data_IF_617232025490
#
_entry.id   IF_617232025490
#
_cell.length_a   1.000
_cell.length_b   1.000
_cell.length_c   1.000
_cell.angle_alpha   90.00
_cell.angle_beta   90.00
_cell.angle_gamma   90.00
#
_symmetry.space_group_name_H-M   'P 1'
#
loop_
_entity.id
_entity.type
_entity.pdbx_description
1 polymer ?
#
# COMPACT_ATOMS: atom_id res chain seq x y z
N UNK A 1 -19.77 -16.05 -30.02
CA UNK A 1 -18.98 -16.85 -29.31
C UNK A 1 -17.80 -16.33 -29.40
N UNK A 2 -17.25 -15.58 -30.76
CA UNK A 2 -15.51 -15.21 -30.47
C UNK A 2 -15.33 -13.97 -29.48
N UNK A 3 -16.99 -13.46 -29.63
CA UNK A 3 -16.48 -12.01 -28.86
C UNK A 3 -16.38 -11.88 -27.33
N UNK A 4 -16.91 -13.26 -26.91
CA UNK A 4 -16.51 -13.74 -24.98
C UNK A 4 -15.07 -13.43 -24.64
N UNK A 5 -14.52 -14.59 -25.11
CA UNK A 5 -12.99 -14.44 -25.22
C UNK A 5 -11.72 -13.69 -25.23
N UNK A 6 -11.96 -12.58 -26.01
CA UNK A 6 -11.22 -11.23 -26.16
C UNK A 6 -11.53 -10.39 -25.11
N UNK A 7 -12.77 -10.41 -24.70
CA UNK A 7 -13.09 -9.38 -23.54
C UNK A 7 -12.47 -10.35 -22.05
N UNK A 8 -12.37 -11.27 -21.48
CA UNK A 8 -12.11 -12.22 -21.16
C UNK A 8 -10.42 -12.13 -20.64
N UNK A 9 -9.66 -12.09 -22.04
CA UNK A 9 -8.18 -11.75 -21.98
C UNK A 9 -7.54 -10.71 -21.54
N UNK A 10 -8.37 -9.28 -21.79
CA UNK A 10 -8.60 -7.76 -21.49
C UNK A 10 -8.66 -7.78 -19.98
N UNK A 11 -9.79 -8.62 -19.59
CA UNK A 11 -9.93 -8.39 -17.87
C UNK A 11 -8.76 -9.26 -17.07
N UNK A 12 -7.96 -9.83 -17.58
CA UNK A 12 -6.83 -10.36 -17.01
C UNK A 12 -6.13 -9.80 -17.26
N UNK A 13 -5.36 -9.49 -18.43
CA UNK A 13 -4.05 -8.38 -18.87
C UNK A 13 -4.14 -6.80 -17.58
N UNK A 14 -5.29 -6.22 -17.93
CA UNK A 14 -5.83 -5.72 -16.56
C UNK A 14 -5.49 -5.82 -15.15
N UNK A 15 -5.93 -6.45 -14.78
CA UNK A 15 -5.84 -7.39 -13.29
C UNK A 15 -4.16 -7.43 -12.93
N UNK A 16 -3.51 -8.16 -13.87
CA UNK A 16 -1.79 -8.09 -13.61
C UNK A 16 -1.44 -6.50 -13.88
N UNK A 17 -1.97 -6.08 -14.51
CA UNK A 17 -1.06 -4.57 -14.49
C UNK A 17 -1.67 -3.75 -13.46
N UNK A 18 -2.61 -3.87 -12.14
CA UNK A 18 -2.96 -3.28 -11.59
C UNK A 18 -2.12 -3.46 -10.61
N UNK A 19 -2.13 -5.16 -10.07
CA UNK A 19 -1.21 -5.85 -9.03
C UNK A 19 0.15 -5.06 -9.14
N UNK A 20 0.88 -5.45 -10.78
CA UNK A 20 1.93 -5.19 -11.16
C UNK A 20 2.23 -3.67 -10.50
N UNK A 21 1.49 -2.99 -10.56
CA UNK A 21 1.89 -1.08 -10.50
C UNK A 21 1.54 -1.19 -8.90
N UNK A 22 0.36 -1.64 -8.36
CA UNK A 22 0.54 -1.58 -6.76
C UNK A 22 1.89 -2.00 -6.11
N UNK A 23 2.32 -2.99 -6.92
CA UNK A 23 3.76 -3.49 -6.09
C UNK A 23 4.66 -2.71 -6.25
N UNK A 24 4.99 -2.15 -7.71
CA UNK A 24 5.81 -0.98 -7.72
C UNK A 24 5.43 0.29 -7.16
N UNK A 25 4.24 0.57 -6.62
CA UNK A 25 3.96 1.97 -5.72
C UNK A 25 4.46 1.41 -4.27
N UNK A 26 4.07 0.21 -3.88
CA UNK A 26 4.55 -0.60 -2.57
C UNK A 26 6.23 0.05 -2.64
N UNK A 27 7.09 -0.36 -3.55
CA UNK A 27 8.60 -0.43 -3.22
C UNK A 27 8.96 1.33 -3.48
N UNK A 28 8.26 2.36 -4.29
CA UNK A 28 8.35 3.40 -4.08
C UNK A 28 8.12 4.21 -3.01
N UNK A 29 7.27 4.07 -2.27
CA UNK A 29 6.91 4.48 -0.99
C UNK A 29 7.80 3.85 -0.10
N UNK A 30 8.35 3.10 -0.44
CA UNK A 30 10.16 2.95 0.82
C UNK A 30 10.62 3.78 -0.03
N UNK A 31 11.24 3.65 -1.08
CA UNK A 31 12.04 4.91 -1.10
C UNK A 31 11.92 6.23 -1.09
N UNK A 32 11.12 6.64 -1.02
CA UNK A 32 10.19 7.95 -0.95
C UNK A 32 10.77 8.40 0.19
N UNK A 33 9.89 7.56 0.79
CA UNK A 33 9.44 7.97 2.51
C UNK A 33 11.07 7.47 3.63
N UNK A 34 12.08 6.86 2.74
CA UNK A 34 13.08 7.26 3.23
C UNK A 34 13.76 8.87 3.16
N UNK A 35 13.57 8.84 1.84
CA UNK A 35 13.65 10.52 1.32
C UNK A 35 12.67 11.55 2.40
N UNK A 36 11.83 11.50 2.39
CA UNK A 36 10.78 12.21 2.99
C UNK A 36 11.10 12.00 4.59
N UNK A 37 11.83 11.33 5.39
CA UNK A 37 12.47 11.19 6.78
C UNK A 37 13.65 11.50 7.17
N UNK A 38 14.72 12.04 5.78
CA UNK A 38 16.16 12.17 5.56
C UNK A 38 16.33 13.57 6.63
N UNK A 39 15.42 14.37 6.01
CA UNK A 39 16.24 16.09 6.79
C UNK A 39 15.28 16.19 7.79
N UNK A 40 14.60 14.86 8.96
CA UNK A 40 14.76 15.28 10.32
C UNK A 40 15.23 14.05 10.98
N UNK A 41 15.95 12.64 10.26
CA UNK A 41 16.18 12.14 11.39
C UNK A 41 17.34 11.58 10.51
N UNK A 42 18.20 12.07 9.42
CA UNK A 42 19.56 11.70 8.57
C UNK A 42 19.14 10.28 7.93
N UNK A 43 19.91 9.59 6.87
CA UNK A 43 20.33 8.38 6.17
C UNK A 43 20.97 7.44 7.37
N UNK A 44 19.79 6.89 7.94
CA UNK A 44 20.25 6.36 9.16
C UNK A 44 19.81 4.71 9.07
N UNK A 45 20.74 3.59 9.89
CA UNK A 45 19.90 2.34 9.46
C UNK A 45 18.53 2.16 10.26
N UNK A 46 18.35 3.07 11.76
CA UNK A 46 16.79 3.03 12.19
C UNK A 46 15.76 3.83 10.94
N UNK A 47 15.99 4.49 10.24
CA UNK A 47 14.97 4.97 9.50
C UNK A 47 14.52 3.73 8.58
N UNK A 48 15.61 3.22 8.06
CA UNK A 48 15.31 2.34 7.32
C UNK A 48 14.59 0.96 7.59
N UNK A 49 14.98 0.22 8.86
CA UNK A 49 14.52 -0.60 9.39
C UNK A 49 12.93 -0.59 10.20
N UNK A 50 13.00 1.16 10.45
CA UNK A 50 11.54 1.03 10.54
C UNK A 50 10.80 1.34 9.93
N UNK A 51 11.24 2.08 8.25
CA UNK A 51 10.37 1.51 7.49
C UNK A 51 9.82 0.45 7.02
N UNK A 52 10.88 -0.44 6.95
CA UNK A 52 10.17 -1.86 6.39
C UNK A 52 9.84 -2.53 7.40
N UNK A 53 9.76 -2.50 9.08
CA UNK A 53 9.28 -2.96 9.73
C UNK A 53 7.43 -2.29 9.61
N UNK A 54 7.25 -1.36 9.39
CA UNK A 54 5.97 -0.67 9.35
C UNK A 54 5.54 -0.89 8.11
N UNK A 55 5.98 -1.25 6.93
CA UNK A 55 5.77 -1.82 5.54
C UNK A 55 5.13 -3.75 5.92
N UNK A 56 6.05 -4.29 6.50
CA UNK A 56 5.96 -5.46 6.68
C UNK A 56 4.22 -5.61 7.37
N UNK A 57 4.13 -4.88 8.44
CA UNK A 57 3.47 -4.70 9.51
C UNK A 57 1.99 -4.44 8.75
N UNK A 58 2.30 -3.43 8.01
CA UNK A 58 1.03 -3.23 7.21
C UNK A 58 0.64 -3.55 6.19
N UNK A 59 1.19 -4.27 5.33
CA UNK A 59 1.32 -5.19 4.64
C UNK A 59 0.23 -6.53 4.92
N UNK A 60 1.06 -6.91 6.00
CA UNK A 60 0.69 -8.23 6.74
C UNK A 60 -1.20 -8.05 7.03
N UNK A 61 -1.38 -6.77 7.63
CA UNK A 61 -2.76 -6.72 7.89
C UNK A 61 -3.22 -6.33 6.86
N UNK A 62 -2.85 -5.52 5.75
CA UNK A 62 -3.49 -5.36 4.57
C UNK A 62 -4.00 -6.59 3.48
N UNK A 63 -3.07 -7.82 4.06
CA UNK A 63 -3.40 -9.23 3.30
C UNK A 63 -4.32 -9.64 3.38
N UNK A 64 -4.29 -10.20 5.24
CA UNK A 64 -5.25 -10.17 6.09
C UNK A 64 -6.11 -9.64 5.63
N UNK A 65 -6.87 -8.28 5.79
CA UNK A 65 -7.95 -7.30 5.67
C UNK A 65 -8.24 -7.91 3.97
N UNK A 66 -7.36 -7.56 2.97
CA UNK A 66 -8.10 -8.08 1.89
C UNK A 66 -7.98 -9.15 1.14
N UNK A 67 -7.93 -10.27 2.00
CA UNK A 67 -8.50 -11.99 1.24
C UNK A 67 -9.81 -11.79 2.32
N UNK A 68 -9.98 -10.82 3.83
CA UNK A 68 -11.56 -10.84 4.32
C UNK A 68 -12.41 -10.50 3.47
N UNK A 69 -12.18 -8.77 3.24
CA UNK A 69 -13.10 -8.38 1.82
C UNK A 69 -13.25 -9.46 1.03
N UNK A 70 -12.67 -9.59 0.25
CA UNK A 70 -12.41 -10.49 -1.26
C UNK A 70 -13.32 -11.66 -1.10
N UNK A 71 -13.31 -12.46 0.03
CA UNK A 71 -14.30 -13.20 0.76
C UNK A 71 -15.91 -12.88 0.08
N UNK A 72 -16.12 -11.61 0.86
CA UNK A 72 -17.09 -11.21 1.31
C UNK A 72 -18.06 -10.56 0.21
N UNK A 73 -17.16 -9.72 -0.35
CA UNK A 73 -17.49 -9.33 -1.56
C UNK A 73 -16.28 -9.17 -2.68
N UNK A 74 -16.49 -10.07 -3.47
CA UNK A 74 -15.68 -10.10 -4.81
C UNK A 74 -16.12 -9.28 -5.93
N UNK A 75 -15.68 -7.93 -5.74
CA UNK A 75 -16.31 -7.25 -7.23
C UNK A 75 -15.08 -6.00 -7.84
N UNK A 76 -14.81 -5.84 -8.21
CA UNK A 76 -13.72 -4.79 -9.41
C UNK A 76 -13.77 -3.28 -8.44
N UNK A 77 -15.27 -3.02 -8.39
CA UNK A 77 -15.85 -1.77 -7.80
C UNK A 77 -14.78 -1.62 -5.88
N UNK A 78 -14.93 -2.83 -5.89
CA UNK A 78 -14.33 -2.28 -4.19
C UNK A 78 -12.86 -2.66 -4.41
N UNK A 79 -12.37 -3.15 -5.03
CA UNK A 79 -10.83 -3.59 -5.27
C UNK A 79 -10.23 -2.09 -5.82
N UNK A 80 -11.02 -1.13 -6.86
CA UNK A 80 -10.62 0.08 -7.39
C UNK A 80 -11.24 0.95 -6.68
N UNK A 81 -12.02 0.92 -5.19
CA UNK A 81 -12.31 2.08 -4.53
C UNK A 81 -11.12 1.87 -3.52
N UNK A 82 -10.70 0.57 -3.08
CA UNK A 82 -9.41 0.70 -2.63
C UNK A 82 -8.41 1.44 -2.71
N UNK A 83 -7.58 1.05 -3.72
CA UNK A 83 -6.75 1.50 -4.45
C UNK A 83 -7.18 3.35 -4.63
N UNK A 84 -8.54 3.71 -4.68
CA UNK A 84 -8.71 4.99 -4.54
C UNK A 84 -8.28 5.78 -3.61
N UNK A 85 -8.87 5.13 -2.39
CA UNK A 85 -8.35 5.43 -1.27
C UNK A 85 -7.26 5.24 -0.80
N UNK A 86 -6.44 4.51 -1.14
CA UNK A 86 -4.89 4.48 -0.78
C UNK A 86 -4.29 5.64 -1.37
N UNK A 87 -4.28 5.93 -3.10
CA UNK A 87 -3.89 7.06 -3.35
C UNK A 87 -4.57 8.73 -2.49
N UNK A 88 -5.81 8.44 -1.81
CA UNK A 88 -5.87 9.54 -1.10
C UNK A 88 -4.95 9.84 0.23
N UNK A 89 -4.70 8.83 0.75
CA UNK A 89 -3.90 8.76 1.60
C UNK A 89 -2.26 9.37 1.39
N UNK A 90 -2.36 8.58 0.15
CA UNK A 90 -0.87 9.25 -0.85
C UNK A 90 -0.35 10.60 -0.67
N UNK A 91 -1.85 10.91 -0.68
CA UNK A 91 -1.47 12.65 -1.46
C UNK A 91 -1.48 13.55 -0.33
N UNK A 92 -1.99 13.08 1.11
CA UNK A 92 -1.67 13.63 1.97
C UNK A 92 -0.41 13.88 2.91
N UNK A 93 0.39 12.36 2.41
CA UNK A 93 1.68 12.45 2.73
C UNK A 93 2.68 13.72 2.89
N UNK A 94 2.81 14.31 1.97
CA UNK A 94 3.32 15.70 2.19
C UNK A 94 2.98 16.56 2.27
N UNK A 95 1.83 16.80 2.81
CA UNK A 95 1.38 17.71 3.63
C UNK A 95 1.47 17.48 4.95
N UNK A 96 1.02 16.43 5.36
CA UNK A 96 1.03 16.12 7.17
C UNK A 96 2.37 15.64 7.47
N UNK A 97 3.64 15.36 6.37
CA UNK A 97 4.86 14.92 6.63
C UNK A 97 5.59 15.76 7.39
N UNK A 98 5.61 16.81 7.64
CA UNK A 98 6.18 18.02 8.44
C UNK A 98 5.87 17.62 9.76
N UNK A 99 4.41 18.25 9.70
CA UNK A 99 3.88 18.13 11.22
C UNK A 99 3.90 17.13 12.20
N UNK A 100 3.95 15.94 11.50
CA UNK A 100 3.82 14.48 11.59
C UNK A 100 5.61 13.90 12.21
N UNK A 101 5.99 14.44 11.42
CA UNK A 101 7.69 14.43 11.95
C UNK A 101 8.44 15.47 12.88
N UNK A 102 7.91 16.59 12.74
CA UNK A 102 8.42 17.52 13.99
C UNK A 102 7.59 16.85 15.60
N UNK A 103 6.30 16.73 15.67
CA UNK A 103 5.99 16.05 16.55
C UNK A 103 6.56 14.62 17.37
N UNK A 104 6.93 13.53 16.07
CA UNK A 104 7.21 12.41 16.75
C UNK A 104 9.07 13.08 17.15
N UNK A 105 9.85 13.89 16.36
CA UNK A 105 11.76 14.14 16.58
C UNK A 105 11.47 14.37 18.20
N UNK A 106 10.19 14.67 18.70
CA UNK A 106 10.34 14.58 20.62
C UNK A 106 10.48 12.96 21.24
N UNK A 107 10.41 12.23 20.35
CA UNK A 107 10.85 11.04 21.05
C UNK A 107 12.33 10.40 20.74
N UNK A 108 13.11 11.21 20.57
CA UNK A 108 14.36 10.89 19.73
C UNK A 108 14.42 10.22 18.27
N UNK A 109 15.60 9.65 17.64
CA UNK A 109 15.80 9.47 16.21
C UNK A 109 15.27 8.04 16.18
N UNK A 110 15.62 7.60 16.90
CA UNK A 110 15.00 6.43 16.90
C UNK A 110 13.46 6.00 17.28
N UNK A 111 13.02 5.49 17.99
CA UNK A 111 11.13 6.26 18.10
C UNK A 111 10.31 6.92 17.39
N UNK A 112 11.31 8.08 17.27
CA UNK A 112 10.28 9.17 16.04
C UNK A 112 10.15 8.82 14.65
N UNK A 113 11.38 7.65 14.21
CA UNK A 113 11.56 7.55 13.06
C UNK A 113 10.55 6.30 12.62
N UNK A 114 10.19 5.44 14.02
CA UNK A 114 9.26 4.33 14.00
C UNK A 114 7.84 5.16 13.89
N UNK A 115 7.68 6.01 14.82
CA UNK A 115 6.47 6.18 14.88
C UNK A 115 5.89 7.43 13.58
N UNK A 116 6.79 8.29 13.03
CA UNK A 116 6.89 8.79 12.32
C UNK A 116 6.42 7.61 10.83
N UNK A 117 6.67 6.85 10.48
CA UNK A 117 7.19 6.37 9.54
C UNK A 117 5.49 5.51 9.55
N UNK A 118 5.37 5.21 10.95
CA UNK A 118 3.55 4.55 11.19
C UNK A 118 3.16 5.13 10.66
N UNK A 119 2.89 6.56 11.55
CA UNK A 119 1.66 7.05 11.03
C UNK A 119 1.32 7.77 9.65
N UNK A 120 2.82 7.58 8.77
CA UNK A 120 2.33 8.55 7.63
C UNK A 120 2.42 7.03 6.57
N UNK A 121 2.97 6.33 6.65
CA UNK A 121 2.78 5.16 5.72
C UNK A 121 1.88 3.83 6.14
N UNK A 122 1.53 3.88 7.25
CA UNK A 122 0.80 2.67 7.34
C UNK A 122 -0.44 2.40 6.85
N UNK A 123 -1.34 3.52 6.74
CA UNK A 123 -2.45 3.48 5.84
C UNK A 123 -2.84 3.35 4.37
N UNK A 124 -1.65 4.06 3.68
CA UNK A 124 -1.49 3.95 2.35
C UNK A 124 -1.24 2.36 1.91
N UNK A 125 0.19 1.59 2.88
CA UNK A 125 0.50 0.53 2.46
C UNK A 125 -0.54 -0.68 3.16
N UNK A 126 -1.23 -0.58 3.72
CA UNK A 126 -2.21 -1.55 4.04
C UNK A 126 -2.96 -1.59 3.37
N UNK A 127 -3.81 -0.04 2.32
CA UNK A 127 -4.92 -0.47 1.47
C UNK A 127 -4.12 -1.20 0.51
N UNK A 128 -2.79 -0.60 0.11
CA UNK A 128 -2.00 -1.68 -1.04
C UNK A 128 -1.66 -2.88 -0.73
N UNK A 129 -1.47 -3.40 -0.05
CA UNK A 129 -1.72 -4.70 0.40
C UNK A 129 -2.96 -6.11 0.46
N UNK A 130 -3.77 -4.86 -0.03
CA UNK A 130 -5.04 -5.38 0.02
C UNK A 130 -5.99 -6.11 -1.47
N UNK A 131 -4.58 -4.96 -2.45
CA UNK A 131 -4.93 -5.74 -3.56
C UNK A 131 -4.45 -6.92 -4.58
N UNK A 132 -3.30 -7.42 -3.94
CA UNK A 132 -2.96 -8.95 -3.88
C UNK A 132 -3.83 -9.88 -4.09
N UNK A 133 -4.22 -10.25 -2.76
CA UNK A 133 -5.25 -11.14 -2.64
C UNK A 133 -6.41 -11.18 -3.02
N UNK A 134 -6.76 -9.71 -3.55
CA UNK A 134 -8.13 -9.51 -4.16
C UNK A 134 -8.07 -9.87 -5.29
N UNK A 135 -7.32 -9.39 -5.71
CA UNK A 135 -7.15 -9.68 -7.46
C UNK A 135 -6.63 -11.18 -7.61
N UNK A 136 -5.97 -11.87 -6.85
CA UNK A 136 -5.95 -13.53 -6.53
C UNK A 136 -7.50 -14.19 -6.55
N UNK A 137 -8.56 -13.24 -5.57
CA UNK A 137 -9.81 -13.70 -5.64
C UNK A 137 -10.67 -13.48 -7.00
N UNK A 138 -10.91 -12.24 -7.08
CA UNK A 138 -11.39 -12.03 -8.24
C UNK A 138 -10.63 -12.38 -9.66
N UNK A 139 -10.07 -13.03 -9.39
CA UNK A 139 -9.24 -14.20 -10.89
C UNK A 139 -9.67 -15.68 -11.03
N UNK A 140 -9.99 -16.31 -10.06
CA UNK A 140 -10.75 -17.18 -9.69
C UNK A 140 -12.50 -17.73 -9.59
N UNK A 141 -13.02 -16.37 -9.65
CA UNK A 141 -14.04 -16.58 -9.92
C UNK A 141 -14.36 -16.16 -11.03
N UNK A 142 -13.34 -15.36 -12.11
CA UNK A 142 -13.86 -15.52 -13.35
C UNK A 142 -13.41 -17.15 -14.15
N UNK A 143 -13.18 -18.06 -13.78
CA UNK A 143 -13.05 -19.86 -13.82
C UNK A 143 -13.64 -20.47 -13.51
N UNK A 144 -14.26 -20.16 -12.67
CA UNK A 144 -15.78 -20.81 -11.83
C UNK A 144 -17.02 -20.13 -13.48
#
# INVERSE_FOLDING_TARGET
>A
MKKTITKQGFIRFYTYLTVFTAGAVILMLEILGSRIMAPYYGNTIYVWSSLISVAMLALAAGYFLGGWIADRRPSYSVLYGVIFLASLFMLLIPVMSSQVLMAANKLGPRYGAFFGAAVLFTAPLLLLGVVSPFAVRLSLKNIE
#
